data_IF_070333530737
#
_entry.id   IF_070333530737
#
_cell.length_a   1.000
_cell.length_b   1.000
_cell.length_c   1.000
_cell.angle_alpha   90.00
_cell.angle_beta   90.00
_cell.angle_gamma   90.00
#
_symmetry.space_group_name_H-M   'P 1'
#
loop_
_entity.id
_entity.type
_entity.pdbx_description
1 polymer ?
#
# COMPACT_ATOMS: atom_id res chain seq x y z
N UNK A 1 -0.38 -15.65 17.50
CA UNK A 1 -1.38 -15.46 16.53
C UNK A 1 -1.86 -14.02 17.10
N UNK A 2 -1.19 -13.06 16.08
CA UNK A 2 -1.76 -11.62 16.62
C UNK A 2 -3.27 -11.22 16.64
N UNK A 3 -4.22 -11.79 16.16
CA UNK A 3 -5.69 -11.52 16.15
C UNK A 3 -6.17 -11.77 17.15
N UNK A 4 -5.58 -12.33 18.72
CA UNK A 4 -6.29 -12.53 19.80
C UNK A 4 -5.44 -11.55 21.03
N UNK A 5 -4.95 -10.24 20.49
CA UNK A 5 -4.45 -9.55 21.76
C UNK A 5 -5.96 -8.24 21.70
N UNK A 6 -5.99 -8.51 23.41
CA UNK A 6 -7.21 -7.82 23.40
C UNK A 6 -7.09 -5.79 23.77
N UNK A 7 -5.95 -5.85 23.47
CA UNK A 7 -5.16 -4.50 23.88
C UNK A 7 -5.21 -3.60 22.38
N UNK A 8 -5.92 -4.52 20.70
CA UNK A 8 -5.75 -3.51 19.96
C UNK A 8 -6.60 -1.92 19.71
N UNK A 9 -6.09 -1.08 19.65
CA UNK A 9 -6.68 0.11 19.21
C UNK A 9 -7.37 0.37 18.10
N UNK A 10 -7.61 -0.29 17.29
CA UNK A 10 -8.13 -0.55 16.53
C UNK A 10 -9.36 -1.18 16.23
N UNK A 11 -10.41 -0.48 15.81
CA UNK A 11 -12.09 -0.52 16.04
C UNK A 11 -12.10 -1.72 15.23
N UNK A 12 -12.05 -1.92 14.00
CA UNK A 12 -12.72 -2.87 13.23
C UNK A 12 -11.71 -4.06 13.47
N UNK A 13 -10.89 -4.47 14.07
CA UNK A 13 -9.89 -5.67 14.64
C UNK A 13 -10.66 -5.82 16.39
N UNK A 14 -11.08 -4.75 17.19
CA UNK A 14 -12.24 -5.54 17.94
C UNK A 14 -13.31 -6.15 17.11
N UNK A 15 -14.45 -5.37 16.17
CA UNK A 15 -15.32 -5.94 15.76
C UNK A 15 -15.30 -7.45 15.53
N UNK A 16 -13.76 -7.35 14.55
CA UNK A 16 -13.81 -8.56 14.05
C UNK A 16 -13.32 -9.95 15.09
N UNK A 17 -13.11 -9.09 16.51
CA UNK A 17 -12.41 -10.23 17.48
C UNK A 17 -13.95 -10.78 18.24
N UNK A 18 -14.64 -9.50 18.36
CA UNK A 18 -15.72 -10.00 18.95
C UNK A 18 -16.82 -10.99 18.17
N UNK A 19 -16.71 -10.41 16.99
CA UNK A 19 -17.67 -11.50 16.21
C UNK A 19 -17.45 -12.91 15.76
N UNK A 20 -16.07 -12.94 15.95
CA UNK A 20 -15.21 -14.74 16.38
C UNK A 20 -15.49 -15.34 17.43
N UNK A 21 -15.35 -14.35 18.93
CA UNK A 21 -16.07 -14.36 19.74
C UNK A 21 -16.72 -15.03 20.32
N UNK A 22 -18.25 -14.78 19.58
CA UNK A 22 -19.68 -15.23 19.42
C UNK A 22 -20.15 -16.05 18.45
N UNK A 23 -19.07 -16.20 17.61
CA UNK A 23 -19.05 -18.17 16.81
C UNK A 23 -18.40 -19.05 17.09
N UNK A 24 -18.25 -19.64 18.15
CA UNK A 24 -17.02 -20.77 18.47
C UNK A 24 -16.89 -21.53 17.60
N UNK A 25 -17.60 -22.14 16.51
CA UNK A 25 -17.48 -22.77 15.38
C UNK A 25 -17.28 -22.21 14.41
N UNK A 26 -16.59 -20.85 14.31
CA UNK A 26 -15.72 -20.93 13.04
C UNK A 26 -14.23 -21.19 13.40
N UNK A 27 -14.16 -21.82 12.18
CA UNK A 27 -12.30 -22.16 11.92
C UNK A 27 -11.80 -21.52 11.18
N UNK A 28 -10.89 -20.51 11.03
CA UNK A 28 -10.41 -19.79 10.35
C UNK A 28 -8.82 -20.34 10.00
N UNK A 29 -8.66 -20.31 8.71
CA UNK A 29 -7.59 -20.79 8.35
C UNK A 29 -6.95 -19.96 7.25
N UNK A 30 -5.26 -20.60 6.47
CA UNK A 30 -4.97 -19.41 5.82
C UNK A 30 -5.18 -20.34 4.45
N UNK A 31 -4.86 -20.01 3.59
CA UNK A 31 -5.56 -20.84 1.99
C UNK A 31 -4.70 -19.70 0.88
N UNK A 32 -3.77 -20.70 0.76
CA UNK A 32 -2.68 -20.08 -0.62
C UNK A 32 -3.20 -19.07 -1.92
N UNK A 33 -3.06 -18.04 -2.31
CA UNK A 33 -4.05 -17.36 -3.41
C UNK A 33 -3.68 -18.02 -4.76
N UNK A 34 -4.77 -17.63 -5.51
CA UNK A 34 -4.24 -17.89 -6.94
C UNK A 34 -3.51 -19.25 -7.66
N UNK A 35 -4.05 -20.53 -6.73
CA UNK A 35 -3.51 -22.06 -6.95
C UNK A 35 -4.40 -22.96 -7.54
N UNK A 36 -5.95 -22.00 -7.98
CA UNK A 36 -7.08 -22.54 -8.70
C UNK A 36 -8.17 -23.18 -7.67
N UNK A 37 -7.87 -22.79 -6.62
CA UNK A 37 -9.06 -22.47 -5.22
C UNK A 37 -10.17 -22.28 -5.83
N UNK A 38 -11.16 -22.64 -6.76
CA UNK A 38 -12.89 -22.13 -7.03
C UNK A 38 -12.92 -21.15 -5.57
N UNK A 39 -13.57 -21.68 -4.81
CA UNK A 39 -13.92 -20.23 -3.39
C UNK A 39 -13.23 -19.61 -3.23
N UNK A 40 -12.09 -19.50 -2.98
CA UNK A 40 -11.04 -18.49 -2.96
C UNK A 40 -10.77 -17.44 -4.12
N UNK A 41 -10.77 -17.51 -5.40
CA UNK A 41 -10.47 -17.41 -6.56
C UNK A 41 -11.82 -16.69 -7.15
N UNK A 42 -13.31 -17.15 -6.89
CA UNK A 42 -14.11 -16.56 -6.78
C UNK A 42 -14.85 -15.40 -6.07
N UNK A 43 -13.99 -15.59 -4.37
CA UNK A 43 -14.68 -14.28 -3.55
C UNK A 43 -13.29 -13.36 -4.04
N UNK A 44 -11.88 -13.51 -4.39
CA UNK A 44 -11.08 -12.61 -4.76
C UNK A 44 -11.94 -11.93 -6.33
N UNK A 45 -12.72 -12.43 -7.23
CA UNK A 45 -12.93 -11.88 -8.33
C UNK A 45 -14.11 -10.95 -8.01
N UNK A 46 -14.96 -11.37 -7.24
CA UNK A 46 -15.82 -10.35 -6.54
C UNK A 46 -15.55 -9.10 -6.19
N UNK A 47 -14.52 -9.63 -4.97
CA UNK A 47 -13.45 -8.25 -4.11
C UNK A 47 -12.96 -7.26 -5.32
N UNK A 48 -12.45 -7.91 -6.56
CA UNK A 48 -11.91 -7.04 -7.53
C UNK A 48 -13.27 -6.33 -8.23
N UNK A 49 -14.26 -6.77 -8.09
CA UNK A 49 -15.47 -5.92 -8.72
C UNK A 49 -15.68 -5.04 -7.94
N UNK A 50 -15.84 -5.28 -6.83
CA UNK A 50 -16.73 -4.51 -5.61
C UNK A 50 -15.65 -3.59 -5.55
N UNK A 51 -14.46 -3.40 -5.52
CA UNK A 51 -13.40 -2.05 -5.77
C UNK A 51 -13.65 -1.51 -6.76
N UNK A 52 -14.06 -1.62 -8.12
CA UNK A 52 -14.05 -0.81 -9.22
C UNK A 52 -15.52 -0.07 -9.67
N UNK A 53 -16.60 -0.82 -8.65
CA UNK A 53 -17.86 -0.73 -9.12
C UNK A 53 -18.69 -0.06 -7.67
N UNK A 54 -17.77 -0.43 -6.72
CA UNK A 54 -18.55 0.00 -5.15
C UNK A 54 -18.08 1.75 -5.21
N UNK A 55 -19.39 1.70 -3.85
CA UNK A 55 -19.25 3.12 -2.76
C UNK A 55 -17.83 3.43 -2.56
N UNK A 56 -17.26 4.41 -3.02
CA UNK A 56 -16.16 5.02 -2.89
C UNK A 56 -16.34 5.54 -1.14
N UNK A 57 -15.76 4.20 -0.65
CA UNK A 57 -15.61 4.89 0.94
C UNK A 57 -14.10 5.72 1.10
N UNK A 58 -14.28 6.94 1.54
CA UNK A 58 -13.47 8.24 1.42
C UNK A 58 -12.67 7.35 3.28
N UNK A 59 -11.78 6.80 2.77
CA UNK A 59 -10.68 6.27 3.58
C UNK A 59 -9.35 7.22 3.49
N UNK A 60 -8.90 7.37 4.70
CA UNK A 60 -7.50 8.16 4.71
C UNK A 60 -6.75 7.48 4.11
N UNK A 61 -5.81 7.40 3.19
CA UNK A 61 -4.60 6.99 2.40
C UNK A 61 -3.75 6.33 3.99
N UNK A 62 -3.15 5.09 3.40
CA UNK A 62 -1.80 5.22 4.42
C UNK A 62 -0.95 5.88 4.42
N UNK A 63 -0.29 5.42 5.43
CA UNK A 63 0.75 7.02 5.51
C UNK A 63 1.88 6.94 4.79
N UNK A 64 2.30 5.38 4.60
CA UNK A 64 3.17 4.77 3.44
C UNK A 64 2.78 5.13 1.96
N UNK A 65 2.01 5.31 1.27
CA UNK A 65 1.14 6.15 0.18
C UNK A 65 1.45 7.60 0.19
N UNK A 66 1.15 8.01 1.29
CA UNK A 66 1.03 9.52 0.92
C UNK A 66 2.34 9.93 0.93
N UNK A 67 3.54 8.87 1.72
CA UNK A 67 4.95 9.44 1.67
C UNK A 67 5.44 8.83 0.44
N UNK A 68 4.84 7.97 -0.11
CA UNK A 68 5.54 7.89 -1.29
C UNK A 68 5.22 8.91 -2.81
N UNK A 69 3.82 8.80 -2.39
CA UNK A 69 3.06 10.36 -3.22
C UNK A 69 4.46 11.80 -2.88
N UNK A 70 4.18 11.93 -2.15
CA UNK A 70 5.17 13.23 -1.59
C UNK A 70 6.72 13.03 -1.95
N UNK A 71 7.25 11.81 -1.82
CA UNK A 71 8.42 11.96 -2.42
C UNK A 71 8.65 11.94 -4.04
N UNK A 72 7.76 11.05 -5.00
CA UNK A 72 7.36 11.58 -6.46
C UNK A 72 7.40 12.68 -6.88
N UNK A 73 6.68 13.55 -6.20
CA UNK A 73 6.15 15.05 -6.15
C UNK A 73 7.44 15.55 -5.90
N UNK A 74 8.46 15.59 -5.35
CA UNK A 74 9.39 16.46 -4.94
C UNK A 74 10.52 15.89 -6.01
N UNK A 75 10.50 14.49 -6.07
CA UNK A 75 11.86 13.91 -7.36
C UNK A 75 11.55 14.85 -8.55
N UNK A 76 9.99 14.62 -8.74
CA UNK A 76 9.35 15.54 -10.07
C UNK A 76 9.69 17.20 -10.27
N UNK A 77 9.91 17.95 -8.75
CA UNK A 77 10.16 18.74 -9.03
C UNK A 77 11.25 19.19 -9.14
N UNK A 78 12.59 18.16 -8.14
CA UNK A 78 14.06 18.61 -8.67
C UNK A 78 14.84 18.12 -9.39
N UNK A 79 13.90 17.05 -10.59
CA UNK A 79 14.57 16.36 -11.75
C UNK A 79 14.27 18.22 -12.84
N UNK A 80 12.99 18.72 -12.29
CA UNK A 80 12.23 20.04 -13.48
C UNK A 80 13.72 21.00 -13.18
N UNK A 81 14.37 20.97 -12.06
CA UNK A 81 15.19 22.53 -11.74
C UNK A 81 16.27 21.25 -11.63
N UNK A 82 16.87 20.46 -11.74
CA UNK A 82 18.05 19.57 -12.56
C UNK A 82 18.18 19.88 -13.53
N UNK A 83 17.27 19.77 -14.49
CA UNK A 83 17.18 20.04 -16.02
C UNK A 83 17.16 21.27 -16.74
N UNK A 84 16.37 22.34 -16.17
CA UNK A 84 16.24 23.51 -16.53
C UNK A 84 17.43 24.08 -15.80
N UNK A 85 17.72 24.03 -14.73
CA UNK A 85 18.75 25.29 -13.70
C UNK A 85 19.47 25.54 -14.88
N UNK A 86 20.55 26.74 -14.18
CA UNK A 86 21.44 27.12 -14.90
C UNK A 86 22.70 26.44 -14.19
N UNK A 87 22.84 26.29 -13.01
CA UNK A 87 24.22 26.37 -11.93
C UNK A 87 24.20 24.27 -12.17
N UNK A 88 25.50 24.00 -12.14
CA UNK A 88 25.93 22.54 -11.93
C UNK A 88 25.66 22.19 -13.14
N UNK A 89 25.92 22.52 -14.39
CA UNK A 89 25.79 22.17 -16.01
C UNK A 89 26.86 21.09 -16.24
N UNK A 90 28.37 21.20 -15.66
CA UNK A 90 29.17 19.96 -15.75
C UNK A 90 28.73 18.96 -14.73
N UNK A 91 28.48 18.84 -13.83
CA UNK A 91 27.73 17.83 -12.40
C UNK A 91 26.37 17.23 -13.78
N UNK A 92 25.60 18.32 -14.00
CA UNK A 92 24.77 17.56 -15.05
C UNK A 92 24.98 16.52 -16.31
N UNK A 93 26.11 16.65 -16.93
CA UNK A 93 26.11 16.45 -17.74
C UNK A 93 26.60 14.89 -17.56
N UNK A 94 27.34 14.20 -16.26
CA UNK A 94 27.43 12.96 -16.07
C UNK A 94 26.62 12.46 -14.88
N UNK A 95 25.71 13.23 -14.04
CA UNK A 95 24.61 13.24 -13.60
C UNK A 95 23.15 13.77 -14.14
N UNK A 96 22.80 12.86 -15.24
CA UNK A 96 21.91 13.65 -15.95
C UNK A 96 20.22 13.02 -15.07
N UNK A 97 20.34 12.24 -14.13
CA UNK A 97 18.78 11.62 -13.38
C UNK A 97 19.29 11.39 -11.99
N UNK A 98 18.16 12.29 -11.17
CA UNK A 98 17.69 12.51 -9.83
C UNK A 98 17.56 11.28 -8.97
N UNK A 99 17.94 10.75 -8.19
CA UNK A 99 18.22 9.45 -7.40
C UNK A 99 17.97 9.95 -5.84
N UNK A 100 17.00 9.42 -5.24
CA UNK A 100 16.91 9.19 -3.51
C UNK A 100 17.86 8.57 -2.93
N UNK A 101 18.41 7.63 -3.79
CA UNK A 101 19.68 6.21 -3.18
C UNK A 101 20.73 6.73 -4.02
N UNK A 102 22.20 7.09 -3.30
CA UNK A 102 23.41 7.10 -4.03
C UNK A 102 23.22 5.85 -4.86
N UNK A 103 24.04 6.96 -6.05
CA UNK A 103 24.22 5.80 -7.37
C UNK A 103 25.87 5.78 -6.67
N UNK A 104 26.38 4.51 -6.33
CA UNK A 104 27.47 3.77 -6.70
C UNK A 104 27.93 3.68 -7.99
N UNK A 105 29.37 4.41 -8.01
CA UNK A 105 29.87 4.48 -9.61
C UNK A 105 31.75 3.11 -8.65
#
# INVERSE_FOLDING_TARGET
>A
MAMLDPHTPHQLVRDIQSLLTQNLNTLVGWIKAHVGYRGNDKADTLAKKASTKGVVVKTLKPRCELKQHLQELFLKRWKNLWDNGNTGRSVHKVLKTVHLKPVFW
#
